data_IF_542623131773
#
_entry.id   IF_542623131773
#
_cell.length_a   1.000
_cell.length_b   1.000
_cell.length_c   1.000
_cell.angle_alpha   90.00
_cell.angle_beta   90.00
_cell.angle_gamma   90.00
#
_symmetry.space_group_name_H-M   'P 1'
#
loop_
_entity.id
_entity.type
_entity.pdbx_description
1 polymer ?
#
# COMPACT_ATOMS: atom_id res chain seq x y z
N UNK A 1 -39.21 16.94 -34.23
CA UNK A 1 -38.70 16.71 -34.38
C UNK A 1 -38.43 15.29 -33.37
N UNK A 2 -38.29 14.09 -33.88
CA UNK A 2 -38.79 13.00 -33.07
C UNK A 2 -37.52 12.46 -32.29
N UNK A 3 -38.07 12.01 -30.84
CA UNK A 3 -37.42 11.68 -30.08
C UNK A 3 -37.47 10.33 -29.95
N UNK A 4 -35.96 9.56 -30.36
CA UNK A 4 -35.61 7.63 -30.57
C UNK A 4 -35.42 7.41 -29.35
N UNK A 5 -36.50 6.43 -28.60
CA UNK A 5 -36.09 5.87 -27.06
C UNK A 5 -35.13 4.92 -27.50
N UNK A 6 -34.14 4.60 -26.41
CA UNK A 6 -33.06 3.83 -25.92
C UNK A 6 -33.50 2.88 -25.52
N UNK A 7 -33.61 1.76 -25.63
CA UNK A 7 -34.01 0.61 -25.64
C UNK A 7 -33.50 -0.01 -23.98
N UNK A 8 -34.26 -0.57 -23.93
CA UNK A 8 -33.27 -0.93 -22.29
C UNK A 8 -32.82 -2.21 -22.41
N UNK A 9 -31.72 -2.63 -22.62
CA UNK A 9 -31.36 -4.03 -22.32
C UNK A 9 -31.22 -4.56 -20.61
N UNK A 10 -32.12 -5.32 -20.95
CA UNK A 10 -32.44 -5.88 -19.43
C UNK A 10 -30.67 -7.66 -19.55
N UNK A 11 -30.22 -7.01 -18.41
CA UNK A 11 -29.12 -7.51 -17.88
C UNK A 11 -29.86 -8.86 -17.13
N UNK A 12 -29.43 -9.87 -17.62
CA UNK A 12 -29.93 -11.18 -17.17
C UNK A 12 -28.37 -11.52 -17.00
N UNK A 13 -28.32 -12.12 -15.85
CA UNK A 13 -26.79 -11.96 -15.05
C UNK A 13 -26.77 -12.79 -13.66
N UNK A 14 -26.69 -14.20 -13.78
CA UNK A 14 -26.77 -15.12 -12.93
C UNK A 14 -26.65 -14.53 -11.77
N UNK A 15 -27.72 -15.18 -11.05
CA UNK A 15 -27.39 -15.71 -9.75
C UNK A 15 -26.45 -17.27 -9.17
N UNK A 16 -25.53 -16.76 -8.77
CA UNK A 16 -24.67 -18.17 -8.24
C UNK A 16 -25.11 -18.49 -6.93
N UNK A 17 -25.66 -19.53 -7.02
CA UNK A 17 -26.23 -20.50 -5.50
C UNK A 17 -25.34 -21.02 -5.09
N UNK A 18 -24.72 -20.12 -3.92
CA UNK A 18 -24.18 -20.96 -2.75
C UNK A 18 -24.71 -22.14 -2.25
N UNK A 19 -25.09 -23.35 -2.61
CA UNK A 19 -24.96 -24.11 -2.54
C UNK A 19 -23.93 -24.82 -1.12
N UNK A 20 -24.22 -25.57 0.11
CA UNK A 20 -23.62 -25.08 0.85
C UNK A 20 -22.08 -26.67 0.29
N UNK A 21 -21.13 -26.51 1.01
CA UNK A 21 -20.14 -27.67 0.87
C UNK A 21 -19.31 -27.70 2.44
N UNK A 22 -19.81 -27.94 3.71
CA UNK A 22 -18.79 -28.42 4.29
C UNK A 22 -18.79 -29.81 4.12
N UNK A 23 -17.53 -29.85 3.58
CA UNK A 23 -16.80 -31.13 3.31
C UNK A 23 -15.09 -30.39 3.48
N UNK A 24 -14.12 -31.40 4.26
CA UNK A 24 -13.53 -31.04 4.95
C UNK A 24 -12.49 -31.25 3.57
N UNK A 25 -12.17 -30.08 2.97
CA UNK A 25 -11.21 -29.83 1.78
C UNK A 25 -10.02 -29.86 2.24
N UNK A 26 -9.37 -31.07 1.97
CA UNK A 26 -7.59 -30.91 2.38
C UNK A 26 -6.84 -29.47 2.10
N UNK A 27 -6.25 -28.61 2.69
CA UNK A 27 -5.61 -27.81 2.62
C UNK A 27 -4.97 -28.01 1.20
N UNK A 28 -4.96 -27.21 -0.07
CA UNK A 28 -3.90 -27.35 -0.98
C UNK A 28 -3.26 -26.32 -0.70
N UNK A 29 -1.97 -27.08 -0.86
CA UNK A 29 -0.38 -26.63 -0.19
C UNK A 29 -0.14 -26.10 -2.27
N UNK A 30 -0.07 -24.80 -1.85
CA UNK A 30 0.75 -24.02 -2.80
C UNK A 30 2.56 -23.96 -2.81
N UNK A 31 3.36 -23.48 -3.88
CA UNK A 31 4.91 -23.75 -3.72
C UNK A 31 5.19 -22.38 -3.62
N UNK A 32 5.79 -21.61 -2.76
CA UNK A 32 5.62 -19.62 -2.87
C UNK A 32 7.59 -19.46 -2.15
N UNK A 33 8.01 -19.02 -3.29
CA UNK A 33 9.42 -18.89 -3.06
C UNK A 33 10.12 -20.46 -2.79
N UNK A 34 9.81 -21.88 -2.93
CA UNK A 34 9.97 -22.62 -2.85
C UNK A 34 9.87 -23.64 -1.44
N UNK A 35 8.75 -22.88 -0.82
CA UNK A 35 8.48 -23.34 0.23
C UNK A 35 7.02 -23.73 -0.24
N UNK A 36 6.34 -24.86 0.60
CA UNK A 36 4.75 -25.02 1.06
C UNK A 36 3.96 -24.04 1.90
N UNK A 37 2.99 -23.06 1.57
CA UNK A 37 2.50 -22.67 1.60
C UNK A 37 0.78 -23.11 1.70
N UNK A 38 -0.07 -23.26 3.05
CA UNK A 38 -1.09 -23.75 3.68
C UNK A 38 -1.94 -22.45 4.29
N UNK A 39 -3.21 -22.62 3.73
CA UNK A 39 -4.35 -22.11 4.64
C UNK A 39 -5.17 -23.11 5.26
N UNK A 40 -5.06 -23.56 6.52
CA UNK A 40 -6.42 -24.70 7.08
C UNK A 40 -7.46 -23.95 8.36
N UNK A 41 -8.68 -24.09 8.30
CA UNK A 41 -9.10 -23.94 9.53
C UNK A 41 -8.60 -23.81 10.77
N UNK A 42 -8.78 -23.12 11.49
CA UNK A 42 -8.15 -23.28 12.78
C UNK A 42 -9.44 -23.75 13.86
N UNK A 43 -9.12 -23.72 15.23
CA UNK A 43 -9.47 -24.13 16.28
C UNK A 43 -11.48 -23.88 16.84
N UNK A 44 -11.28 -22.46 16.55
CA UNK A 44 -12.52 -22.03 16.63
C UNK A 44 -13.02 -20.99 14.79
N UNK A 45 -14.66 -20.95 14.64
CA UNK A 45 -14.54 -21.07 13.71
C UNK A 45 -14.36 -19.14 13.44
N UNK A 46 -14.41 -19.21 11.99
CA UNK A 46 -13.80 -17.95 11.21
C UNK A 46 -12.33 -17.61 11.62
N UNK A 47 -11.41 -18.39 12.57
CA UNK A 47 -9.82 -18.52 12.38
C UNK A 47 -9.37 -19.72 11.33
N UNK A 48 -8.02 -19.11 10.96
CA UNK A 48 -7.54 -20.05 10.74
C UNK A 48 -5.49 -19.96 10.66
N UNK A 49 -5.58 -20.91 10.38
CA UNK A 49 -3.54 -21.49 10.29
C UNK A 49 -2.95 -21.56 8.98
N UNK A 50 -2.20 -20.68 9.06
CA UNK A 50 -0.95 -20.34 7.49
C UNK A 50 0.13 -20.63 8.23
N UNK A 51 0.36 -21.93 7.11
CA UNK A 51 1.81 -22.23 7.46
C UNK A 51 2.56 -21.94 6.57
N UNK A 52 3.66 -21.62 6.22
CA UNK A 52 4.76 -21.53 5.53
C UNK A 52 6.14 -22.00 5.58
N UNK A 53 6.55 -23.08 5.01
CA UNK A 53 7.83 -24.25 5.68
C UNK A 53 7.40 -24.36 7.53
N UNK A 54 8.65 -24.12 7.97
CA UNK A 54 8.81 -23.89 9.03
C UNK A 54 7.67 -22.90 10.40
N UNK A 55 7.47 -21.57 9.58
CA UNK A 55 6.88 -20.75 10.19
C UNK A 55 5.15 -20.70 9.70
N UNK A 56 4.41 -20.54 11.17
CA UNK A 56 3.24 -20.46 11.34
C UNK A 56 2.66 -19.31 12.08
N UNK A 57 1.34 -19.43 11.28
CA UNK A 57 0.56 -17.82 12.44
C UNK A 57 -0.73 -18.09 12.38
N UNK A 58 -1.42 -18.08 13.55
CA UNK A 58 -2.88 -18.08 13.86
C UNK A 58 -3.70 -16.76 13.27
N UNK A 59 -4.16 -16.98 12.78
CA UNK A 59 -5.38 -15.61 11.96
C UNK A 59 -6.47 -15.56 12.63
N UNK A 60 -6.83 -14.73 12.81
CA UNK A 60 -7.80 -14.10 13.33
C UNK A 60 -9.16 -13.15 13.16
N UNK A 61 -9.96 -13.43 12.69
CA UNK A 61 -10.94 -11.91 12.43
C UNK A 61 -11.10 -10.90 13.05
N UNK A 62 -10.75 -9.38 13.22
CA UNK A 62 -11.01 -8.37 13.58
C UNK A 62 -12.30 -7.64 14.00
N UNK A 63 -12.95 -7.60 14.70
CA UNK A 63 -14.12 -6.73 14.74
C UNK A 63 -14.85 -6.04 13.67
N UNK A 64 -14.22 -5.50 12.82
CA UNK A 64 -14.35 -4.42 11.27
C UNK A 64 -14.11 -4.98 10.48
N UNK A 65 -13.35 -6.50 10.66
CA UNK A 65 -13.98 -7.44 8.83
C UNK A 65 -15.27 -7.80 8.55
N UNK A 66 -15.69 -7.57 7.32
CA UNK A 66 -17.07 -7.59 6.72
C UNK A 66 -17.09 -9.22 7.09
N UNK A 67 -18.44 -9.97 7.12
CA UNK A 67 -17.99 -11.33 7.09
C UNK A 67 -17.69 -12.36 6.12
N UNK A 68 -17.89 -11.69 4.85
CA UNK A 68 -17.54 -12.05 3.67
C UNK A 68 -16.01 -12.66 3.60
N UNK A 69 -14.90 -11.89 4.43
CA UNK A 69 -13.67 -11.95 4.61
C UNK A 69 -13.56 -12.75 6.40
N UNK A 70 -14.20 -12.49 7.32
CA UNK A 70 -14.40 -13.30 8.17
C UNK A 70 -14.23 -14.96 7.91
N UNK A 71 -15.36 -15.03 6.41
CA UNK A 71 -15.28 -16.68 5.90
C UNK A 71 -13.81 -16.63 5.40
N UNK A 72 -13.31 -16.11 4.26
CA UNK A 72 -12.61 -16.68 3.71
C UNK A 72 -11.64 -16.12 4.40
N UNK A 73 -11.12 -15.91 5.43
CA UNK A 73 -9.61 -15.26 6.05
C UNK A 73 -8.72 -15.20 4.79
N UNK A 74 -7.26 -15.66 5.39
CA UNK A 74 -6.07 -15.06 4.72
C UNK A 74 -6.23 -15.76 3.11
N UNK A 75 -7.41 -16.55 2.42
CA UNK A 75 -7.81 -16.78 0.97
C UNK A 75 -8.11 -15.56 0.16
N UNK A 76 -8.42 -14.32 1.01
CA UNK A 76 -8.67 -13.09 0.14
C UNK A 76 -7.37 -12.86 -0.17
N UNK A 77 -5.99 -13.12 -0.34
CA UNK A 77 -5.03 -12.63 -0.85
C UNK A 77 -4.92 -13.45 -1.87
N UNK A 78 -5.79 -14.33 -2.53
CA UNK A 78 -5.39 -15.40 -3.72
C UNK A 78 -5.75 -14.63 -4.91
N UNK A 79 -6.95 -13.44 -4.46
CA UNK A 79 -7.39 -12.63 -5.23
C UNK A 79 -6.25 -11.66 -6.59
N UNK A 80 -5.20 -11.17 -5.89
CA UNK A 80 -4.42 -10.67 -6.54
C UNK A 80 -3.08 -11.49 -7.05
N UNK A 81 -3.28 -13.18 -7.49
CA UNK A 81 -2.43 -14.07 -8.19
C UNK A 81 -3.08 -14.47 -9.61
N UNK A 82 -4.44 -14.40 -9.54
CA UNK A 82 -5.63 -14.35 -10.61
C UNK A 82 -4.73 -13.91 -11.88
N UNK A 83 -5.04 -14.92 -12.88
CA UNK A 83 -4.29 -14.46 -14.64
C UNK A 83 -5.14 -13.22 -14.89
N UNK A 84 -4.61 -11.94 -15.53
CA UNK A 84 -4.98 -11.37 -16.46
C UNK A 84 -5.02 -9.67 -15.69
N UNK A 85 -4.65 -9.78 -14.35
CA UNK A 85 -4.82 -8.64 -13.79
C UNK A 85 -3.65 -7.89 -13.68
N UNK A 86 -3.81 -6.22 -14.13
CA UNK A 86 -3.35 -5.17 -14.98
C UNK A 86 -2.37 -5.37 -13.62
N UNK A 87 -0.98 -4.11 -13.85
CA UNK A 87 0.14 -3.74 -13.02
C UNK A 87 -0.82 -3.57 -11.36
N UNK A 88 0.18 -4.09 -10.57
CA UNK A 88 1.28 -4.40 -10.34
C UNK A 88 1.21 -5.81 -10.30
N UNK A 89 0.03 -7.07 -10.80
CA UNK A 89 -0.27 -7.95 -10.66
C UNK A 89 -0.30 -8.93 -11.82
N UNK A 90 0.03 -8.19 -12.99
CA UNK A 90 -0.17 -8.76 -14.23
C UNK A 90 1.00 -10.15 -14.77
N UNK A 91 1.75 -10.58 -13.68
CA UNK A 91 3.21 -11.63 -13.64
C UNK A 91 2.60 -12.10 -13.06
N UNK A 92 2.21 -13.56 -12.87
CA UNK A 92 2.45 -15.03 -12.33
C UNK A 92 3.11 -14.57 -11.18
N UNK A 93 2.54 -15.63 -9.83
CA UNK A 93 3.31 -15.85 -8.77
C UNK A 93 4.99 -16.17 -8.57
N UNK A 94 4.60 -17.48 -9.69
CA UNK A 94 6.34 -18.11 -10.09
C UNK A 94 7.40 -16.69 -10.41
N UNK A 95 7.37 -15.87 -10.91
CA UNK A 95 7.81 -14.57 -12.27
C UNK A 95 8.16 -13.88 -10.69
N UNK A 96 6.94 -13.32 -9.85
CA UNK A 96 7.38 -12.13 -9.22
C UNK A 96 8.33 -12.54 -8.04
N UNK A 97 8.50 -14.31 -7.53
CA UNK A 97 9.77 -14.56 -6.73
C UNK A 97 10.86 -14.37 -7.39
N UNK A 98 11.11 -13.95 -8.40
CA UNK A 98 12.85 -13.66 -9.22
C UNK A 98 12.77 -12.53 -9.48
N UNK A 99 12.13 -11.37 -8.93
CA UNK A 99 12.20 -9.84 -9.41
C UNK A 99 13.36 -9.39 -7.92
N UNK A 100 14.32 -8.49 -8.49
CA UNK A 100 15.04 -7.81 -7.92
C UNK A 100 14.25 -7.01 -6.84
N UNK A 101 14.98 -6.36 -5.71
CA UNK A 101 14.72 -5.87 -4.73
C UNK A 101 14.35 -4.66 -5.59
N UNK A 102 14.67 -4.12 -6.26
CA UNK A 102 14.05 -2.71 -6.70
C UNK A 102 12.89 -2.71 -7.66
N UNK A 103 12.91 -3.61 -8.39
CA UNK A 103 11.49 -4.28 -9.04
C UNK A 103 10.69 -4.54 -7.88
N UNK A 104 10.68 -5.39 -7.14
CA UNK A 104 9.81 -5.39 -5.67
C UNK A 104 9.55 -4.13 -4.85
N UNK A 105 10.23 -3.19 -5.08
CA UNK A 105 10.19 -1.77 -4.28
C UNK A 105 9.02 -1.13 -5.39
N UNK A 106 9.25 -1.23 -6.53
CA UNK A 106 8.51 -0.64 -7.57
C UNK A 106 7.05 -1.10 -7.60
N UNK A 107 6.63 -1.88 -7.28
CA UNK A 107 5.60 -2.79 -7.62
C UNK A 107 4.94 -3.07 -6.17
N UNK A 108 5.79 -2.74 -5.43
CA UNK A 108 5.32 -2.49 -3.68
C UNK A 108 4.26 -1.57 -3.34
N UNK A 109 3.51 -1.34 -2.66
CA UNK A 109 2.26 -0.49 -2.61
C UNK A 109 1.96 -0.40 -0.42
N UNK A 110 1.73 1.14 -0.61
CA UNK A 110 1.22 1.77 0.88
C UNK A 110 -0.42 1.49 1.02
N UNK A 111 -1.14 0.32 -0.02
CA UNK A 111 -2.59 0.47 0.11
C UNK A 111 -2.83 -0.69 -1.37
N UNK A 112 -3.80 -1.59 -1.70
CA UNK A 112 -4.29 -2.32 -2.53
C UNK A 112 -4.55 -1.51 -3.45
N UNK A 113 -4.29 -1.65 -4.40
CA UNK A 113 -4.30 -0.80 -5.93
C UNK A 113 -5.71 -0.98 -6.60
N UNK A 114 -6.66 -1.84 -6.22
CA UNK A 114 -7.93 -2.03 -6.90
C UNK A 114 -9.23 -0.94 -5.80
N UNK A 115 -8.70 -0.15 -5.30
CA UNK A 115 -9.55 1.08 -4.66
C UNK A 115 -9.37 2.35 -5.70
N UNK A 116 -9.88 3.20 -4.23
CA UNK A 116 -9.15 4.69 -5.12
C UNK A 116 -7.88 4.81 -5.71
N UNK A 117 -7.28 4.09 -5.19
CA UNK A 117 -5.61 4.49 -5.29
C UNK A 117 -4.83 3.65 -6.71
N UNK A 118 -5.81 3.02 -7.33
CA UNK A 118 -5.23 2.35 -8.74
C UNK A 118 -5.47 2.91 -9.94
N UNK A 119 -6.77 3.82 -9.94
CA UNK A 119 -7.65 4.44 -11.02
C UNK A 119 -6.63 6.20 -10.99
N UNK A 120 -7.32 6.87 -10.26
CA UNK A 120 -6.85 8.33 -9.91
C UNK A 120 -6.70 8.83 -8.60
N UNK A 121 -5.98 7.71 -7.83
CA UNK A 121 -6.26 8.26 -6.57
C UNK A 121 -6.95 9.22 -5.90
N UNK A 122 -7.82 9.86 -5.97
CA UNK A 122 -8.79 10.89 -5.25
C UNK A 122 -9.35 10.46 -3.81
N UNK A 123 -8.76 11.30 -3.03
CA UNK A 123 -9.20 10.96 -1.45
C UNK A 123 -8.65 11.70 -0.26
N UNK A 124 -9.43 11.86 0.09
CA UNK A 124 -8.76 12.88 1.71
C UNK A 124 -8.08 12.31 2.75
N UNK A 125 -7.15 12.51 3.13
CA UNK A 125 -6.24 11.58 4.54
C UNK A 125 -6.60 12.30 5.86
N UNK A 126 -6.63 12.01 7.12
CA UNK A 126 -6.51 12.64 8.38
C UNK A 126 -4.85 12.35 8.38
N UNK A 127 -4.28 12.94 9.42
CA UNK A 127 -2.81 12.53 9.75
C UNK A 127 -3.03 13.75 11.39
N UNK A 128 -3.43 12.24 12.06
CA UNK A 128 -3.09 12.40 13.47
C UNK A 128 -1.72 11.87 14.08
N UNK A 129 -1.17 13.21 14.80
CA UNK A 129 0.35 13.21 15.48
C UNK A 129 -0.35 13.01 17.18
N UNK A 130 0.83 11.98 17.82
CA UNK A 130 0.14 12.19 19.08
C UNK A 130 1.57 12.22 19.45
N UNK A 131 1.81 12.89 20.39
CA UNK A 131 2.99 13.14 21.13
C UNK A 131 3.47 12.21 22.05
N UNK A 132 4.13 11.73 22.60
CA UNK A 132 4.63 10.93 24.09
C UNK A 132 3.80 11.32 25.38
N UNK A 133 3.67 12.55 25.61
CA UNK A 133 3.32 13.19 26.51
C UNK A 133 1.61 13.94 26.13
N UNK A 134 1.05 12.87 25.22
CA UNK A 134 -0.32 12.68 25.11
C UNK A 134 -0.43 14.31 23.96
N UNK A 135 0.07 15.17 23.78
CA UNK A 135 -0.31 15.90 22.70
C UNK A 135 -0.66 15.54 21.67
N UNK A 136 -1.76 15.88 21.31
CA UNK A 136 -2.20 15.84 19.76
C UNK A 136 -2.62 16.63 18.30
N UNK A 137 -1.91 16.33 17.74
CA UNK A 137 -1.88 17.34 16.00
C UNK A 137 -2.47 17.04 14.98
N UNK A 138 -3.46 17.82 14.46
CA UNK A 138 -3.96 17.05 13.45
C UNK A 138 -3.86 18.02 12.35
N UNK A 139 -4.19 17.25 11.32
CA UNK A 139 -3.87 17.42 10.03
C UNK A 139 -4.90 16.94 8.72
N UNK A 140 -5.22 17.82 8.02
CA UNK A 140 -6.08 16.73 7.02
C UNK A 140 -5.58 17.55 5.11
N UNK A 141 -5.55 16.65 4.41
CA UNK A 141 -5.24 16.52 3.36
C UNK A 141 -6.11 16.44 1.95
N UNK A 142 -5.69 16.81 1.16
CA UNK A 142 -6.74 16.09 -0.16
C UNK A 142 -5.79 15.53 -1.09
N UNK A 143 -5.25 14.28 -1.61
CA UNK A 143 -4.41 13.57 -2.49
C UNK A 143 -5.48 13.49 -4.08
N UNK A 144 -4.43 13.83 -4.95
CA UNK A 144 -4.83 13.42 -6.30
C UNK A 144 -3.89 12.49 -6.95
N UNK A 145 -3.74 11.61 -8.13
CA UNK A 145 -3.07 10.84 -8.40
C UNK A 145 -3.36 9.96 -9.74
N UNK A 146 -2.86 10.32 -10.79
CA UNK A 146 -3.33 10.07 -12.14
C UNK A 146 -1.99 8.98 -12.56
N UNK A 147 -2.27 7.74 -12.67
CA UNK A 147 -1.47 6.68 -12.68
C UNK A 147 -1.24 6.38 -14.55
N UNK A 148 0.05 6.44 -14.53
CA UNK A 148 -0.52 6.12 -16.43
C UNK A 148 0.55 5.02 -16.51
N UNK A 149 0.65 4.32 -15.60
CA UNK A 149 1.01 3.20 -15.67
C UNK A 149 -0.09 1.94 -16.73
N UNK A 150 -1.22 2.31 -16.42
CA UNK A 150 -2.34 1.26 -16.67
C UNK A 150 -2.93 2.24 -17.85
N UNK A 151 -3.11 3.49 -18.26
CA UNK A 151 -3.98 4.36 -18.89
C UNK A 151 -2.82 5.18 -19.42
N UNK A 152 -1.95 5.27 -20.23
CA UNK A 152 -1.35 6.41 -21.07
C UNK A 152 -2.39 7.97 -21.76
N UNK A 153 -3.31 7.65 -21.44
CA UNK A 153 -4.74 9.02 -21.90
C UNK A 153 -4.43 9.74 -21.01
N UNK A 154 -4.00 10.97 -21.81
CA UNK A 154 -4.00 12.61 -21.11
C UNK A 154 -2.76 13.13 -20.92
N UNK A 155 -1.64 12.29 -21.29
CA UNK A 155 0.03 12.04 -21.19
C UNK A 155 0.53 13.31 -22.74
N UNK A 156 1.13 13.81 -22.95
CA UNK A 156 1.82 14.14 -24.13
C UNK A 156 1.89 13.26 -24.85
N UNK A 157 2.63 13.45 -26.38
CA UNK A 157 3.31 12.43 -27.35
C UNK A 157 4.40 11.96 -26.51
N UNK A 158 5.24 13.57 -26.48
CA UNK A 158 6.78 13.27 -25.74
C UNK A 158 6.83 13.05 -24.54
N UNK A 159 5.85 12.31 -23.20
CA UNK A 159 5.30 12.01 -22.32
C UNK A 159 5.52 10.23 -21.70
N UNK A 160 4.33 10.16 -23.24
CA UNK A 160 4.66 9.00 -23.48
C UNK A 160 5.58 7.91 -23.09
N UNK A 161 5.38 6.97 -22.19
CA UNK A 161 6.69 5.84 -21.92
C UNK A 161 7.45 6.65 -21.17
N UNK A 162 7.84 7.89 -20.76
CA UNK A 162 8.45 8.72 -19.51
C UNK A 162 8.01 8.71 -18.60
N UNK A 163 7.08 9.54 -18.06
CA UNK A 163 5.83 9.94 -17.05
C UNK A 163 4.90 8.37 -17.05
N UNK A 164 5.22 7.93 -15.35
CA UNK A 164 4.78 6.47 -14.96
C UNK A 164 2.94 7.12 -14.21
N UNK A 165 3.30 8.59 -13.61
CA UNK A 165 2.47 9.10 -12.50
C UNK A 165 2.55 10.78 -12.10
N UNK A 166 1.34 11.61 -12.36
CA UNK A 166 0.99 12.87 -11.78
C UNK A 166 1.01 12.68 -10.88
N UNK A 167 1.16 13.17 -9.50
CA UNK A 167 0.99 12.96 -8.15
C UNK A 167 0.95 14.41 -7.47
N UNK A 168 -0.16 14.47 -6.84
CA UNK A 168 -0.58 16.21 -5.99
C UNK A 168 -1.16 15.46 -4.52
N UNK A 169 -0.84 16.77 -3.39
CA UNK A 169 -1.72 16.54 -2.22
C UNK A 169 -2.14 17.85 -1.94
N UNK A 170 -2.73 18.58 -0.91
CA UNK A 170 -3.03 20.17 -0.40
C UNK A 170 -3.51 19.81 0.63
N UNK A 171 -3.02 20.35 1.86
CA UNK A 171 -3.50 20.19 3.23
C UNK A 171 -4.72 21.39 2.94
N UNK A 172 -5.52 20.97 3.47
CA UNK A 172 -7.19 21.60 3.48
C UNK A 172 -7.07 22.07 4.98
N UNK A 173 -6.69 21.59 6.12
CA UNK A 173 -6.31 22.01 7.81
C UNK A 173 -5.39 21.48 8.28
N UNK A 174 -5.19 22.42 9.38
CA UNK A 174 -5.54 23.42 9.98
C UNK A 174 -4.94 24.83 9.32
N UNK A 175 -6.24 25.58 9.51
CA UNK A 175 -6.01 27.24 8.95
C UNK A 175 -4.21 27.53 8.43
N UNK A 176 -3.58 27.68 9.00
CA UNK A 176 -2.16 27.67 9.12
C UNK A 176 -1.31 27.15 7.79
N UNK A 177 -1.61 25.65 7.81
CA UNK A 177 -1.75 24.69 6.61
C UNK A 177 -2.51 25.30 5.38
N UNK A 178 -3.51 25.35 5.42
CA UNK A 178 -4.53 25.13 4.35
C UNK A 178 -3.82 26.17 2.78
N UNK A 179 -3.88 25.16 2.04
CA UNK A 179 -3.43 25.46 1.03
C UNK A 179 -2.10 25.15 -0.05
N UNK A 180 -1.19 24.86 1.56
CA UNK A 180 0.27 23.69 1.21
C UNK A 180 -0.27 22.69 0.48
N UNK A 181 0.78 22.68 -0.62
CA UNK A 181 0.83 21.67 -1.74
C UNK A 181 1.81 21.27 -2.34
N UNK A 182 2.01 19.91 -2.98
CA UNK A 182 3.18 19.41 -3.18
C UNK A 182 2.16 19.09 -4.79
N UNK A 183 2.99 18.80 -6.23
CA UNK A 183 3.16 18.46 -6.91
C UNK A 183 4.50 17.63 -7.75
N UNK A 184 4.23 16.74 -7.89
CA UNK A 184 5.10 15.54 -8.60
C UNK A 184 4.74 14.99 -9.57
N UNK A 185 5.58 14.95 -10.45
CA UNK A 185 5.81 14.61 -11.43
C UNK A 185 6.90 12.88 -11.59
N UNK A 186 6.10 11.96 -11.32
CA UNK A 186 6.99 10.72 -11.16
C UNK A 186 7.35 9.84 -12.69
N UNK A 187 8.48 9.69 -13.01
CA UNK A 187 9.21 9.16 -13.90
C UNK A 187 9.55 8.05 -14.03
N UNK A 188 9.29 7.16 -14.96
CA UNK A 188 9.88 5.27 -15.21
C UNK A 188 11.58 5.88 -15.25
N UNK A 189 11.95 4.56 -14.44
CA UNK A 189 13.74 4.51 -14.40
C UNK A 189 14.07 5.33 -13.69
N UNK A 190 15.50 5.55 -14.11
CA UNK A 190 16.66 6.40 -12.90
C UNK A 190 16.17 7.96 -12.79
N UNK A 191 15.50 8.00 -13.79
CA UNK A 191 15.48 10.09 -13.73
C UNK A 191 14.49 9.93 -12.55
N UNK A 192 15.19 11.08 -11.40
CA UNK A 192 14.71 11.89 -10.06
C UNK A 192 12.90 11.75 -10.86
N UNK A 193 12.06 12.39 -9.89
CA UNK A 193 11.22 12.99 -9.65
C UNK A 193 10.88 14.39 -9.74
N UNK A 194 10.31 15.05 -10.12
CA UNK A 194 10.33 16.92 -10.64
C UNK A 194 8.88 17.03 -9.54
N UNK A 195 9.07 18.01 -8.64
CA UNK A 195 8.82 18.04 -7.07
C UNK A 195 8.41 19.69 -7.13
N UNK A 196 7.43 20.18 -7.03
CA UNK A 196 6.54 21.56 -7.21
C UNK A 196 6.17 21.60 -5.38
N UNK A 197 6.90 22.95 -4.72
CA UNK A 197 6.00 23.03 -3.65
C UNK A 197 5.40 24.14 -3.91
N UNK A 198 4.44 24.40 -3.59
CA UNK A 198 3.07 25.46 -3.41
C UNK A 198 3.27 26.01 -1.94
N UNK A 199 3.99 27.34 -2.13
CA UNK A 199 3.61 28.14 -0.29
C UNK A 199 2.40 29.22 -0.38
N UNK A 200 1.18 29.10 0.01
CA UNK A 200 0.23 30.07 0.11
C UNK A 200 0.21 31.21 0.79
N UNK A 201 1.37 31.26 2.04
CA UNK A 201 1.74 32.56 2.47
C UNK A 201 2.26 33.86 1.37
N UNK A 202 3.29 33.18 0.94
CA UNK A 202 4.07 34.27 -0.46
C UNK A 202 3.26 33.82 -1.97
N UNK A 203 2.05 33.52 -1.70
CA UNK A 203 1.59 32.74 -3.32
C UNK A 203 2.78 32.12 -4.54
N UNK A 204 3.80 31.17 -4.07
CA UNK A 204 4.66 31.34 -5.09
C UNK A 204 4.81 29.54 -5.04
N UNK A 205 5.00 29.25 -6.09
CA UNK A 205 5.48 27.41 -6.24
C UNK A 205 7.21 27.92 -6.60
N UNK A 206 7.41 26.68 -6.32
CA UNK A 206 9.13 26.50 -6.22
C UNK A 206 9.49 24.82 -6.52
N UNK A 207 10.28 24.40 -7.34
CA UNK A 207 10.80 23.58 -7.56
C UNK A 207 11.73 23.29 -6.30
N UNK A 208 11.27 22.24 -6.43
CA UNK A 208 12.28 21.02 -4.74
C UNK A 208 13.50 20.87 -5.33
N UNK A 209 14.83 21.00 -5.26
CA UNK A 209 15.80 19.97 -5.38
C UNK A 209 15.57 18.41 -4.93
N UNK A 210 16.63 17.88 -5.66
CA UNK A 210 16.54 16.35 -5.28
C UNK A 210 17.03 16.37 -3.63
N UNK A 211 17.77 17.01 -3.47
CA UNK A 211 18.31 16.87 -1.71
C UNK A 211 17.09 17.18 -0.93
N UNK A 212 16.09 17.50 -0.77
CA UNK A 212 14.96 17.77 -0.16
C UNK A 212 13.89 17.06 -0.49
N UNK A 213 14.14 16.20 -0.91
CA UNK A 213 13.46 14.94 -0.75
C UNK A 213 13.49 14.07 0.84
N UNK A 214 14.37 14.44 1.37
CA UNK A 214 14.61 13.99 2.97
C UNK A 214 14.03 15.08 3.91
N UNK A 215 13.49 16.03 3.28
CA UNK A 215 12.76 17.19 3.85
C UNK A 215 11.30 16.34 5.01
N UNK A 216 11.25 16.90 6.06
CA UNK A 216 10.27 16.62 7.04
C UNK A 216 9.05 17.51 5.99
N UNK A 217 7.51 16.85 5.84
CA UNK A 217 6.94 17.33 5.60
C UNK A 217 6.35 18.34 6.51
N UNK A 218 6.24 19.45 6.51
CA UNK A 218 5.85 20.22 7.77
C UNK A 218 4.55 19.98 8.34
N UNK A 219 4.89 19.48 9.79
CA UNK A 219 3.77 18.90 10.94
C UNK A 219 3.53 17.78 10.15
N UNK A 220 4.35 17.04 9.70
CA UNK A 220 4.00 15.85 9.78
C UNK A 220 5.64 14.99 10.19
N UNK A 221 5.82 13.50 9.99
CA UNK A 221 6.53 12.16 10.68
C UNK A 221 6.85 12.22 9.71
N UNK A 222 6.36 12.33 8.60
CA UNK A 222 6.71 12.07 7.20
C UNK A 222 7.89 12.80 6.02
N UNK A 223 8.26 12.61 5.44
CA UNK A 223 9.32 13.02 4.31
C UNK A 223 8.74 13.45 3.04
N UNK A 224 9.44 13.87 1.99
CA UNK A 224 8.93 14.08 0.93
C UNK A 224 9.12 13.12 -0.12
N UNK A 225 10.33 12.08 0.08
CA UNK A 225 10.63 11.02 0.03
C UNK A 225 9.36 9.42 -0.03
N UNK A 226 8.72 9.83 0.90
CA UNK A 226 7.83 8.92 1.55
C UNK A 226 6.26 9.13 0.73
N UNK A 227 6.43 9.84 -0.20
CA UNK A 227 4.76 10.43 -0.88
C UNK A 227 4.64 10.29 -2.42
N UNK A 228 5.95 10.23 -3.12
CA UNK A 228 5.82 9.47 -3.93
C UNK A 228 5.51 7.77 -4.03
N UNK A 229 3.91 7.49 -4.02
CA UNK A 229 4.25 5.80 -3.78
C UNK A 229 5.37 4.88 -4.93
N UNK A 230 6.09 4.54 -4.18
CA UNK A 230 7.00 3.30 -4.65
C UNK A 230 7.53 3.40 -6.06
N UNK A 231 8.78 4.80 -6.20
CA UNK A 231 9.68 4.57 -7.38
C UNK A 231 11.10 4.27 -6.48
N UNK A 232 11.66 3.48 -7.44
CA UNK A 232 13.02 3.22 -7.07
C UNK A 232 14.13 3.88 -7.23
N UNK A 233 14.84 4.41 -6.63
CA UNK A 233 15.58 5.77 -6.56
C UNK A 233 17.42 5.12 -6.80
N UNK A 234 18.06 5.59 -7.80
CA UNK A 234 19.00 5.18 -8.68
C UNK A 234 20.23 5.81 -7.48
N UNK A 235 19.84 6.27 -6.16
CA UNK A 235 21.21 6.51 -5.29
C UNK A 235 21.28 5.77 -4.48
N UNK A 236 19.61 4.66 -3.75
CA UNK A 236 19.61 3.56 -2.93
C UNK A 236 19.71 2.32 -3.47
N UNK A 237 20.16 1.29 -2.71
CA UNK A 237 20.24 0.09 -2.99
C UNK A 237 19.57 -1.03 -2.42
N UNK A 238 18.69 -1.66 -3.41
CA UNK A 238 17.44 -2.23 -2.62
C UNK A 238 17.86 -3.94 -3.29
N UNK A 239 17.79 -4.90 -1.76
CA UNK A 239 18.54 -6.25 -1.62
C UNK A 239 17.15 -6.84 -0.78
N UNK A 240 16.80 -8.14 -1.32
CA UNK A 240 15.91 -8.81 -0.57
C UNK A 240 16.52 -9.81 -0.10
N UNK A 241 16.75 -9.50 1.76
CA UNK A 241 17.49 -9.87 2.45
C UNK A 241 16.75 -11.19 3.28
N UNK A 242 15.48 -11.76 2.59
CA UNK A 242 15.30 -12.76 3.09
C UNK A 242 13.69 -12.55 3.17
N UNK A 243 12.67 -13.91 3.45
CA UNK A 243 11.27 -14.04 3.24
C UNK A 243 10.88 -14.48 4.66
N UNK A 244 9.63 -14.03 5.22
CA UNK A 244 8.54 -14.33 6.40
C UNK A 244 7.16 -14.33 6.01
N UNK A 245 6.66 -15.33 6.76
CA UNK A 245 4.97 -15.57 6.92
C UNK A 245 4.49 -14.66 8.15
N UNK A 246 4.25 -12.93 7.71
CA UNK A 246 4.40 -11.96 8.13
C UNK A 246 3.03 -11.88 8.99
N UNK A 247 2.85 -11.83 10.23
CA UNK A 247 1.76 -12.00 11.22
C UNK A 247 0.95 -10.51 11.42
N UNK A 248 1.98 -9.65 11.10
CA UNK A 248 0.90 -8.31 11.29
C UNK A 248 1.65 -7.81 12.86
N UNK A 249 1.38 -6.73 13.29
CA UNK A 249 2.08 -6.26 14.62
C UNK A 249 1.01 -6.19 15.73
N UNK A 250 1.26 -6.44 17.07
CA UNK A 250 0.31 -7.14 18.24
C UNK A 250 -0.75 -5.42 18.58
N UNK A 251 -1.58 -5.68 18.54
CA UNK A 251 -2.82 -4.37 18.68
C UNK A 251 -2.58 -3.59 20.54
N UNK A 252 -1.24 -3.95 21.13
CA UNK A 252 -0.68 -3.68 22.35
C UNK A 252 0.39 -2.65 21.85
N UNK A 253 1.21 -2.75 20.81
CA UNK A 253 1.78 -1.53 20.45
C UNK A 253 1.71 -0.50 20.46
N UNK A 254 2.33 0.63 21.36
CA UNK A 254 2.22 1.91 21.16
C UNK A 254 2.08 2.51 19.48
N UNK A 255 1.16 3.17 19.25
CA UNK A 255 0.82 3.76 17.96
C UNK A 255 0.72 2.95 16.97
N UNK A 256 0.34 1.50 17.61
CA UNK A 256 -0.39 0.54 16.41
C UNK A 256 -1.92 0.03 17.43
N UNK A 257 -2.45 1.00 18.35
CA UNK A 257 -3.84 0.60 19.24
C UNK A 257 -4.73 1.10 18.23
N UNK A 258 -5.69 0.69 18.12
CA UNK A 258 -6.81 0.22 17.10
C UNK A 258 -8.18 1.05 18.22
N UNK A 259 -8.12 0.96 19.17
CA UNK A 259 -9.44 1.32 20.20
C UNK A 259 -9.29 3.02 20.43
N UNK A 260 -10.14 3.50 20.40
CA UNK A 260 -10.57 4.92 20.96
C UNK A 260 -9.69 6.05 20.44
N UNK A 261 -8.98 5.77 18.99
CA UNK A 261 -7.62 6.39 18.87
C UNK A 261 -8.17 7.00 16.87
N UNK A 262 -9.07 6.45 16.34
CA UNK A 262 -9.48 7.08 15.23
C UNK A 262 -10.70 7.99 15.42
N UNK A 263 -10.80 9.25 15.27
CA UNK A 263 -11.78 10.22 15.20
C UNK A 263 -12.12 10.30 13.71
N UNK A 264 -13.46 10.27 13.57
CA UNK A 264 -14.02 10.19 12.34
C UNK A 264 -13.70 9.47 11.25
N UNK A 265 -12.35 8.76 11.25
CA UNK A 265 -12.45 7.88 10.07
C UNK A 265 -13.79 6.49 10.36
N UNK A 266 -14.95 7.11 9.28
CA UNK A 266 -15.12 5.56 9.09
C UNK A 266 -14.55 4.86 9.17
N UNK A 267 -14.35 3.45 10.12
CA UNK A 267 -13.25 2.42 10.52
C UNK A 267 -13.13 1.61 9.28
N UNK A 268 -12.65 1.93 8.10
CA UNK A 268 -12.47 1.20 6.60
C UNK A 268 -12.52 -0.15 7.06
N UNK A 269 -13.17 -0.90 7.17
CA UNK A 269 -12.82 -2.66 6.53
C UNK A 269 -11.59 -2.78 5.82
N UNK A 270 -11.07 -4.00 6.29
CA UNK A 270 -9.50 -3.55 5.31
C UNK A 270 -8.81 -4.88 6.24
N UNK A 271 -7.95 -5.19 5.81
CA UNK A 271 -6.97 -6.37 6.21
C UNK A 271 -5.75 -5.85 6.96
N UNK A 272 -6.06 -7.01 8.25
CA UNK A 272 -5.82 -6.62 9.58
C UNK A 272 -5.39 -8.34 10.19
N UNK A 273 -4.08 -8.57 10.65
CA UNK A 273 -3.66 -9.60 10.66
C UNK A 273 -3.52 -10.51 9.37
N UNK A 274 -1.82 -9.91 8.81
CA UNK A 274 -1.57 -10.51 7.95
C UNK A 274 -1.39 -11.97 8.02
N UNK A 275 -1.28 -12.96 6.84
CA UNK A 275 -0.95 -14.04 6.87
C UNK A 275 -0.15 -14.38 5.75
N UNK A 276 -0.05 -13.80 5.46
CA UNK A 276 1.03 -13.44 3.93
C UNK A 276 2.08 -13.53 3.52
N UNK A 277 2.74 -14.82 2.96
CA UNK A 277 4.16 -14.91 2.03
C UNK A 277 4.81 -13.21 1.94
N UNK A 278 6.22 -12.97 2.52
CA UNK A 278 6.08 -11.61 2.30
C UNK A 278 7.89 -11.79 1.84
N UNK A 279 8.29 -10.72 0.90
CA UNK A 279 9.15 -10.46 0.78
C UNK A 279 10.21 -9.41 2.39
N UNK A 280 11.66 -9.56 2.74
CA UNK A 280 12.11 -8.47 3.64
C UNK A 280 13.31 -8.30 2.70
N UNK A 281 12.65 -6.67 2.40
CA UNK A 281 13.74 -6.00 1.67
C UNK A 281 14.11 -4.77 2.17
N UNK A 282 15.75 -5.16 1.94
CA UNK A 282 16.14 -3.73 3.10
C UNK A 282 17.04 -2.81 1.81
N UNK A 283 16.95 -1.62 2.30
CA UNK A 283 16.96 0.21 1.27
C UNK A 283 17.81 0.33 1.53
N UNK A 284 19.06 0.53 1.38
CA UNK A 284 20.23 1.16 2.05
C UNK A 284 21.10 2.34 0.79
N UNK A 285 20.75 3.64 1.02
CA UNK A 285 21.37 4.83 0.98
C UNK A 285 22.55 4.67 0.08
N UNK A 286 23.43 4.93 -1.24
CA UNK A 286 24.48 5.35 -1.26
C UNK A 286 25.32 6.06 -0.69
N UNK A 287 24.69 7.23 -0.43
CA UNK A 287 25.19 8.07 0.40
C UNK A 287 25.02 8.64 2.16
N UNK A 288 26.12 8.52 2.87
CA UNK A 288 26.27 8.66 4.50
C UNK A 288 25.19 9.87 4.61
N UNK A 289 25.26 11.29 3.96
CA UNK A 289 24.22 12.06 4.31
C UNK A 289 23.24 12.06 4.78
N UNK A 290 22.78 10.50 3.80
CA UNK A 290 20.70 10.35 3.88
C UNK A 290 20.66 10.29 5.48
N UNK A 291 19.19 10.82 5.88
CA UNK A 291 19.03 10.90 7.36
C UNK A 291 18.08 9.06 7.85
N UNK A 292 18.72 8.69 6.92
CA UNK A 292 18.60 6.89 7.46
C UNK A 292 19.55 6.35 7.17
N UNK A 293 20.55 5.09 7.77
CA UNK A 293 21.66 4.17 7.06
C UNK A 293 20.85 3.51 6.10
N UNK A 294 19.26 2.88 7.05
CA UNK A 294 18.25 1.75 6.27
C UNK A 294 17.09 1.87 6.39
N UNK A 295 16.53 1.35 5.35
CA UNK A 295 15.28 1.46 5.75
C UNK A 295 14.69 -0.59 5.03
N UNK A 296 13.92 -1.27 6.33
CA UNK A 296 13.84 -2.75 6.17
C UNK A 296 11.97 -2.60 5.57
N UNK A 297 11.60 -3.14 4.94
CA UNK A 297 10.19 -3.20 4.56
C UNK A 297 9.94 -4.90 4.02
N UNK A 298 8.64 -5.06 4.91
CA UNK A 298 7.99 -6.31 4.44
C UNK A 298 7.32 -6.11 3.74
N UNK A 299 7.26 -7.02 2.45
CA UNK A 299 5.89 -6.55 1.35
C UNK A 299 5.58 -8.15 1.30
N UNK A 300 4.00 -7.75 0.89
CA UNK A 300 3.15 -9.18 0.48
C UNK A 300 4.05 -9.95 -0.87
N UNK A 301 3.99 -11.09 -0.75
CA UNK A 301 4.73 -11.80 -2.49
C UNK A 301 2.86 -12.02 -3.52
N UNK A 302 1.82 -12.05 -2.69
CA UNK A 302 0.84 -12.07 -3.65
C UNK A 302 0.06 -10.72 -3.94
N UNK A 303 -0.18 -9.87 -2.98
CA UNK A 303 -0.32 -8.85 -2.80
C UNK A 303 0.38 -7.43 -3.33
N UNK A 304 1.38 -7.69 -3.06
CA UNK A 304 2.80 -6.54 -3.38
C UNK A 304 2.48 -5.23 -1.94
N UNK A 305 1.48 -5.91 -1.23
CA UNK A 305 1.51 -4.60 -0.41
C UNK A 305 2.88 -4.44 0.96
N UNK A 306 3.01 -3.21 0.96
CA UNK A 306 4.06 -2.91 2.43
C UNK A 306 3.37 -3.43 3.56
N UNK A 307 3.29 -4.35 4.10
CA UNK A 307 2.87 -4.33 5.60
C UNK A 307 3.53 -3.48 6.44
N UNK A 308 4.73 -3.25 6.65
CA UNK A 308 5.20 -2.74 7.21
C UNK A 308 6.92 -2.25 7.28
N UNK A 309 7.47 -1.36 7.80
CA UNK A 309 8.29 -0.21 7.31
C UNK A 309 9.26 -0.45 8.66
N UNK A 310 10.84 -0.29 8.82
CA UNK A 310 11.53 0.21 10.18
C UNK A 310 12.06 0.56 9.26
N UNK A 311 13.17 2.01 9.70
CA UNK A 311 14.12 3.12 9.31
C UNK A 311 14.51 2.95 10.41
N UNK A 312 16.52 2.77 10.30
CA UNK A 312 17.41 2.64 11.04
C UNK A 312 18.24 4.24 11.33
N UNK A 313 18.93 4.15 12.02
CA UNK A 313 19.62 5.11 11.80
C UNK A 313 21.39 4.80 11.95
N UNK A 314 22.50 5.53 11.71
CA UNK A 314 23.60 5.40 11.13
C UNK A 314 24.10 4.11 12.32
N UNK A 315 23.63 4.47 13.33
CA UNK A 315 23.95 3.05 14.54
C UNK A 315 23.63 1.85 14.30
N UNK A 316 22.59 1.57 13.46
CA UNK A 316 21.29 0.59 13.48
C UNK A 316 20.16 0.70 14.54
N UNK A 317 20.11 1.54 15.37
CA UNK A 317 18.94 2.32 16.00
C UNK A 317 17.78 2.20 14.90
N UNK A 318 16.64 1.88 15.87
CA UNK A 318 15.21 1.90 15.13
C UNK A 318 14.88 3.53 15.05
N UNK A 319 14.74 3.83 14.19
CA UNK A 319 13.84 5.32 14.22
C UNK A 319 12.61 5.85 14.17
N UNK A 320 12.31 4.63 13.20
CA UNK A 320 10.75 5.09 12.66
C UNK A 320 10.19 3.39 12.27
N UNK A 321 9.03 3.64 13.17
CA UNK A 321 8.20 2.30 12.88
C UNK A 321 6.72 2.51 11.61
N UNK A 322 6.70 2.35 10.75
CA UNK A 322 5.32 1.63 9.69
C UNK A 322 4.57 0.79 9.80
N UNK A 323 3.28 0.45 10.04
CA UNK A 323 2.42 -0.66 9.73
C UNK A 323 1.21 0.42 8.37
N UNK A 324 1.45 -0.88 7.54
CA UNK A 324 -0.12 -0.55 6.51
C UNK A 324 -0.88 -1.26 7.39
N UNK A 325 -1.74 -0.96 8.44
CA UNK A 325 -3.42 -1.68 8.09
C UNK A 325 -4.65 -1.23 7.59
N UNK A 326 -5.72 -1.97 7.28
CA UNK A 326 -6.82 -1.43 7.02
C UNK A 326 -6.33 -1.02 5.68
N UNK A 327 -5.65 -1.86 4.65
CA UNK A 327 -5.92 -0.83 3.15
C UNK A 327 -7.12 -2.01 2.81
N UNK A 328 -8.01 -1.63 1.82
CA UNK A 328 -8.69 -2.58 0.85
C UNK A 328 -8.37 -1.75 0.02
N UNK A 329 -8.39 -3.32 -0.94
CA UNK A 329 -9.63 -2.73 -2.72
C UNK A 329 -10.75 -2.75 -2.12
N UNK A 330 -11.79 -1.79 -2.61
CA UNK A 330 -13.08 -1.40 -2.79
C UNK A 330 -13.73 -2.45 -3.40
N UNK A 331 -12.51 -3.09 -4.80
CA UNK A 331 -13.74 -3.83 -5.24
C UNK A 331 -12.36 -4.92 -6.08
N UNK A 332 -12.75 -6.41 -6.84
CA UNK A 332 -12.14 -6.83 -6.63
C UNK A 332 -11.21 -6.24 -7.80
N UNK A 333 -9.73 -7.27 -8.30
CA UNK A 333 -8.85 -7.06 -9.17
C UNK A 333 -9.75 -7.15 -10.56
N UNK A 334 -10.24 -6.07 -10.83
CA UNK A 334 -10.30 -6.03 -13.02
C UNK A 334 -9.65 -5.84 -13.94
#
# INVERSE_FOLDING_TARGET
MARTPIAAIVAAGLAIGIAGLAGTAAAQEEMIAGKPYSITPGDKPGTFVCQWGDEKVNWEPKPWHPTSYRELGPKVYDRWTQPGLPYPWEMPLEQRVQQTGAEIHDRSYTALYFGEFGQNYITRWAIDLISPDGVHRDKELHEWMVSYRINQGGLGADEVGKVRAKYMFTFIAPNDFRGLGISTTIYHGDKFNDEFLYTPAARRVRRLPQAARQDIIPGTITRWEDFPQVKPFPDIDYKVVGHTLYAGQSPDTIGFKTEGQSKGEQVQIGIDGVCEPSYILEMTPQSKSYWYAKQRRIIGIKTGSSWYEEVFDSKGEITRKRVNRRSIAKDDPT
#
